data_IF_220124168417
#
_entry.id   IF_220124168417
#
_cell.length_a   1.000
_cell.length_b   1.000
_cell.length_c   1.000
_cell.angle_alpha   90.00
_cell.angle_beta   90.00
_cell.angle_gamma   90.00
#
_symmetry.space_group_name_H-M   'P 1'
#
loop_
_entity.id
_entity.type
_entity.pdbx_description
1 polymer ?
#
# COMPACT_ATOMS: atom_id res chain seq x y z
N UNK A 1 -29.13 -5.01 32.35
CA UNK A 1 -28.13 -5.86 31.31
C UNK A 1 -27.00 -5.05 31.34
N UNK A 2 -26.22 -5.23 32.10
CA UNK A 2 -24.80 -4.12 32.77
C UNK A 2 -23.80 -5.03 31.93
N UNK A 3 -23.07 -4.59 30.50
CA UNK A 3 -21.74 -4.73 29.44
C UNK A 3 -20.65 -4.65 30.90
N UNK A 4 -20.11 -6.19 30.79
CA UNK A 4 -18.91 -5.58 31.29
C UNK A 4 -17.71 -4.60 31.07
N UNK A 5 -17.30 -3.40 31.50
CA UNK A 5 -16.21 -3.09 31.14
C UNK A 5 -14.86 -3.58 30.48
N UNK A 6 -14.80 -5.36 30.21
CA UNK A 6 -13.87 -5.67 29.34
C UNK A 6 -14.04 -5.89 27.95
N UNK A 7 -15.59 -6.81 27.73
CA UNK A 7 -16.26 -6.89 26.94
C UNK A 7 -16.73 -5.56 25.74
N UNK A 8 -17.07 -4.57 26.31
CA UNK A 8 -17.08 -3.31 25.81
C UNK A 8 -15.51 -2.53 25.82
N UNK A 9 -14.24 -2.86 26.05
CA UNK A 9 -13.07 -2.62 25.55
C UNK A 9 -12.48 -3.49 24.44
N UNK A 10 -12.84 -4.95 24.68
CA UNK A 10 -12.10 -5.97 23.55
C UNK A 10 -12.91 -5.43 22.37
N UNK A 11 -15.13 -5.19 22.14
CA UNK A 11 -15.30 -4.58 21.11
C UNK A 11 -15.19 -3.20 20.57
N UNK A 12 -14.14 -2.47 21.17
CA UNK A 12 -13.76 -1.18 21.02
C UNK A 12 -12.52 -1.17 20.42
N UNK A 13 -11.86 -2.03 20.74
CA UNK A 13 -10.63 -2.70 20.20
C UNK A 13 -10.48 -3.15 18.74
N UNK A 14 -11.87 -4.48 18.55
CA UNK A 14 -11.98 -5.12 17.19
C UNK A 14 -12.34 -4.04 15.77
N UNK A 15 -13.15 -2.23 16.26
CA UNK A 15 -12.92 -1.70 15.64
C UNK A 15 -12.10 -0.28 15.19
N UNK A 16 -11.09 -0.51 15.50
CA UNK A 16 -9.67 0.18 15.46
C UNK A 16 -9.55 -0.63 13.81
N UNK A 17 -8.97 0.32 12.84
CA UNK A 17 -9.06 -0.18 11.78
C UNK A 17 -7.27 -0.57 11.83
N UNK A 18 -7.29 -1.41 11.33
CA UNK A 18 -5.40 -1.93 11.64
C UNK A 18 -4.52 -1.39 10.55
N UNK A 19 -3.89 -1.13 11.16
CA UNK A 19 -2.62 -0.35 10.51
C UNK A 19 -1.95 -1.64 9.61
N UNK A 20 -1.67 -1.47 7.94
CA UNK A 20 -1.12 -1.98 7.45
C UNK A 20 -0.02 -3.16 8.15
N UNK A 21 1.19 -2.34 8.60
CA UNK A 21 2.19 -2.96 9.10
C UNK A 21 2.07 -3.67 10.60
N UNK A 22 0.73 -3.49 11.35
CA UNK A 22 0.34 -4.79 12.18
C UNK A 22 -0.36 -5.71 11.86
N UNK A 23 -0.60 -6.16 10.90
CA UNK A 23 -1.24 -7.00 9.60
C UNK A 23 -0.42 -8.57 10.06
N UNK A 24 -0.60 -9.46 10.17
CA UNK A 24 0.61 -10.76 9.86
C UNK A 24 -0.17 -11.45 8.93
N UNK A 25 0.39 -10.94 7.56
CA UNK A 25 0.01 -11.20 6.67
C UNK A 25 -0.08 -12.74 5.92
N UNK A 26 0.89 -13.67 6.73
CA UNK A 26 1.16 -15.15 6.48
C UNK A 26 0.73 -15.83 7.22
N UNK A 27 -0.28 -14.91 8.09
CA UNK A 27 -1.50 -15.90 8.89
C UNK A 27 -2.70 -16.22 7.75
N UNK A 28 -2.84 -15.34 6.75
CA UNK A 28 -4.08 -15.77 5.58
C UNK A 28 -3.57 -17.10 4.48
N UNK A 29 -2.22 -17.41 4.89
CA UNK A 29 -1.58 -18.35 3.93
C UNK A 29 -2.50 -19.77 4.38
N UNK A 30 -3.03 -20.32 3.26
CA UNK A 30 -3.54 -21.77 3.41
C UNK A 30 -2.44 -22.45 4.40
N UNK A 31 -2.97 -23.18 5.90
CA UNK A 31 -1.85 -23.69 6.37
C UNK A 31 -1.77 -25.38 5.98
N UNK A 32 -1.71 -25.90 4.47
CA UNK A 32 -1.62 -27.12 4.18
C UNK A 32 -0.79 -27.18 3.52
N UNK A 33 0.70 -28.01 4.29
CA UNK A 33 1.70 -28.81 3.79
C UNK A 33 2.48 -28.34 2.57
N UNK A 34 1.42 -28.19 1.03
CA UNK A 34 1.71 -28.36 -0.16
C UNK A 34 1.43 -26.85 -0.63
N UNK A 35 2.76 -25.93 -1.35
CA UNK A 35 2.92 -25.15 -1.99
C UNK A 35 1.31 -25.05 -2.73
N UNK A 36 0.53 -24.39 -2.65
CA UNK A 36 -0.47 -24.50 -4.31
C UNK A 36 -0.61 -23.17 -4.80
N UNK A 37 -0.83 -23.19 -6.45
CA UNK A 37 -0.32 -22.28 -6.82
C UNK A 37 -1.64 -21.12 -6.17
N UNK A 38 -1.30 -20.08 -6.01
CA UNK A 38 -2.31 -18.84 -5.48
C UNK A 38 -3.35 -18.60 -6.27
N UNK A 39 -3.83 -19.33 -7.51
CA UNK A 39 -5.25 -19.55 -8.13
C UNK A 39 -5.83 -20.62 -8.19
N UNK A 40 -5.33 -21.04 -7.29
CA UNK A 40 -6.10 -22.12 -6.47
C UNK A 40 -6.52 -22.42 -4.86
N UNK A 41 -5.89 -21.59 -4.65
CA UNK A 41 -5.75 -20.90 -3.19
C UNK A 41 -7.31 -20.26 -2.53
N UNK A 42 -7.91 -20.08 -1.04
CA UNK A 42 -8.55 -19.78 -0.89
C UNK A 42 -9.16 -18.31 -0.98
N UNK A 43 -10.52 -17.94 -1.04
CA UNK A 43 -10.67 -16.14 -1.72
C UNK A 43 -10.08 -15.37 -0.36
N UNK A 44 -9.71 -15.65 1.07
CA UNK A 44 -9.31 -15.09 1.95
C UNK A 44 -7.79 -14.64 1.61
N UNK A 45 -6.83 -15.63 1.17
CA UNK A 45 -5.51 -15.56 0.85
C UNK A 45 -5.99 -15.09 -0.72
N UNK A 46 -6.22 -15.01 -1.84
CA UNK A 46 -6.05 -14.11 -2.68
C UNK A 46 -6.46 -12.92 -2.30
N UNK A 47 -7.42 -12.35 -1.65
CA UNK A 47 -8.13 -11.44 -1.00
C UNK A 47 -6.94 -10.59 -0.40
N UNK A 48 -5.86 -11.18 0.70
CA UNK A 48 -5.15 -10.49 1.37
C UNK A 48 -3.44 -10.31 0.41
N UNK A 49 -3.36 -11.00 -0.54
CA UNK A 49 -2.19 -10.28 -1.45
C UNK A 49 -2.77 -9.17 -2.16
N UNK A 50 -4.08 -8.98 -2.90
CA UNK A 50 -4.67 -8.14 -3.50
C UNK A 50 -4.63 -6.62 -2.44
N UNK A 51 -5.18 -6.91 -1.06
CA UNK A 51 -5.18 -5.77 -0.21
C UNK A 51 -3.99 -5.19 0.14
N UNK A 52 -3.13 -6.08 0.25
CA UNK A 52 -1.62 -5.60 0.51
C UNK A 52 -0.52 -5.05 -0.01
N UNK A 53 -1.07 -5.49 -1.61
CA UNK A 53 -0.68 -4.86 -2.88
C UNK A 53 -1.18 -3.64 -2.98
N UNK A 54 -2.30 -3.27 -2.72
CA UNK A 54 -3.36 -1.99 -2.75
C UNK A 54 -2.86 -1.29 -1.31
N UNK A 55 -2.41 -1.61 -0.19
CA UNK A 55 -2.08 -0.66 0.87
C UNK A 55 -0.50 -0.01 0.79
N UNK A 56 0.22 -1.00 0.02
CA UNK A 56 1.52 -0.91 -0.24
C UNK A 56 1.73 0.39 -1.31
N UNK A 57 1.04 0.45 -2.12
CA UNK A 57 1.01 1.12 -3.79
C UNK A 57 0.66 2.40 -2.56
N UNK A 58 -0.69 2.63 -1.87
CA UNK A 58 -1.28 3.73 -1.51
C UNK A 58 -0.25 4.27 -0.23
N UNK A 59 0.85 3.56 0.07
CA UNK A 59 1.83 3.97 1.08
C UNK A 59 3.34 4.82 0.40
N UNK A 60 3.11 4.65 -0.68
CA UNK A 60 4.15 5.36 -1.53
C UNK A 60 3.53 6.90 -2.37
N UNK A 61 2.48 7.21 -2.40
CA UNK A 61 1.89 8.03 -2.44
C UNK A 61 1.38 7.98 -4.19
N UNK A 62 1.03 6.74 -4.40
CA UNK A 62 0.23 6.74 -5.80
C UNK A 62 -1.40 7.01 -5.77
N UNK A 63 -1.84 7.61 -7.25
CA UNK A 63 -2.96 7.87 -7.11
C UNK A 63 -3.72 6.91 -6.72
N UNK A 64 -4.77 6.69 -6.44
CA UNK A 64 -6.13 6.14 -6.03
C UNK A 64 -6.47 4.90 -7.24
N UNK A 65 -6.46 5.86 -8.31
CA UNK A 65 -7.01 5.31 -9.84
C UNK A 65 -5.81 4.38 -9.92
N UNK A 66 -4.64 4.29 -9.81
CA UNK A 66 -3.55 3.60 -10.04
C UNK A 66 -3.63 2.27 -9.15
N UNK A 67 -3.85 2.36 -7.90
CA UNK A 67 -3.88 1.43 -6.76
C UNK A 67 -5.32 0.42 -7.00
N UNK A 68 -6.65 1.24 -7.42
CA UNK A 68 -7.38 0.08 -8.04
C UNK A 68 -7.37 -0.45 -9.13
N UNK A 69 -6.51 0.39 -10.25
CA UNK A 69 -6.51 -0.75 -11.33
C UNK A 69 -5.35 -1.79 -10.94
N UNK A 70 -4.74 -1.64 -10.40
CA UNK A 70 -3.44 -2.43 -9.90
C UNK A 70 -4.10 -3.99 -9.24
N UNK A 71 -4.61 -3.47 -8.30
CA UNK A 71 -5.99 -4.76 -7.52
C UNK A 71 -6.47 -4.88 -8.19
N UNK A 72 -7.61 -4.99 -9.05
CA UNK A 72 -8.14 -4.72 -10.02
C UNK A 72 -7.41 -6.44 -11.37
N UNK A 73 -6.42 -5.76 -11.52
CA UNK A 73 -5.40 -6.76 -12.31
C UNK A 73 -5.35 -7.96 -11.62
N UNK A 74 -4.32 -8.19 -10.69
CA UNK A 74 -3.99 -8.55 -9.69
C UNK A 74 -5.12 -10.03 -9.19
N UNK A 75 -6.21 -9.28 -8.87
CA UNK A 75 -7.75 -10.56 -8.58
C UNK A 75 -8.23 -11.02 -9.88
N UNK A 76 -7.93 -10.44 -11.07
CA UNK A 76 -8.32 -11.04 -12.45
C UNK A 76 -7.50 -11.71 -12.42
N UNK A 77 -6.09 -11.82 -12.70
CA UNK A 77 -5.20 -13.04 -13.10
C UNK A 77 -5.10 -14.09 -11.57
N UNK A 78 -5.83 -13.86 -10.37
CA UNK A 78 -6.24 -14.76 -9.49
C UNK A 78 -7.55 -15.70 -9.88
N UNK A 79 -8.15 -14.97 -10.84
CA UNK A 79 -9.31 -15.73 -10.99
C UNK A 79 -10.93 -15.37 -9.91
N UNK A 80 -10.20 -14.23 -9.21
CA UNK A 80 -11.48 -13.52 -8.57
C UNK A 80 -11.56 -11.75 -8.91
N UNK A 81 -12.98 -11.42 -8.59
CA UNK A 81 -12.99 -9.80 -9.01
C UNK A 81 -13.15 -8.98 -7.77
N UNK A 82 -12.41 -8.01 -7.75
CA UNK A 82 -12.20 -6.75 -6.61
C UNK A 82 -12.61 -5.82 -6.83
N UNK A 83 -13.62 -5.51 -5.52
CA UNK A 83 -14.01 -3.48 -5.87
C UNK A 83 -12.99 -2.67 -4.63
N UNK A 84 -12.66 -2.06 -5.13
CA UNK A 84 -12.08 -0.73 -3.79
C UNK A 84 -12.24 0.18 -3.95
N UNK A 85 -12.55 1.10 -2.63
CA UNK A 85 -12.71 2.44 -2.11
C UNK A 85 -11.27 2.82 -1.59
N UNK A 86 -10.28 3.66 -2.18
CA UNK A 86 -9.35 4.43 -1.56
C UNK A 86 -9.74 5.61 -1.26
N UNK A 87 -9.69 5.31 -0.11
CA UNK A 87 -9.39 6.91 0.44
C UNK A 87 -8.46 7.62 0.62
N UNK A 88 -7.41 8.65 1.08
CA UNK A 88 -6.40 9.55 1.12
C UNK A 88 -5.42 8.58 2.17
N UNK A 89 -5.81 7.65 3.17
CA UNK A 89 -4.82 6.93 4.11
C UNK A 89 -5.59 5.60 4.52
N UNK A 90 -6.53 4.92 3.45
CA UNK A 90 -7.00 3.79 3.98
C UNK A 90 -7.85 3.13 2.50
N UNK A 91 -7.68 2.28 2.45
CA UNK A 91 -8.59 1.26 1.30
C UNK A 91 -9.87 0.09 1.90
N UNK A 92 -10.54 0.51 1.69
CA UNK A 92 -11.71 -0.61 1.56
C UNK A 92 -11.97 -1.24 0.47
N UNK A 93 -12.49 -2.61 0.72
CA UNK A 93 -12.28 -3.49 -0.95
C UNK A 93 -12.68 -4.89 -0.69
N UNK A 94 -13.55 -5.24 -1.32
CA UNK A 94 -13.99 -6.62 -0.80
C UNK A 94 -13.42 -7.35 -2.87
N UNK A 95 -13.04 -8.39 -2.39
CA UNK A 95 -12.91 -9.56 -3.16
C UNK A 95 -14.07 -10.54 -3.26
N UNK A 96 -14.63 -11.05 -4.44
CA UNK A 96 -15.89 -11.96 -4.82
C UNK A 96 -14.80 -13.43 -5.41
N UNK A 97 -15.91 -14.54 -4.90
CA UNK A 97 -15.16 -15.71 -5.77
C UNK A 97 -16.81 -16.29 -6.01
N UNK A 98 -17.64 -16.42 -7.34
CA UNK A 98 -18.64 -16.54 -7.27
C UNK A 98 -19.87 -16.02 -6.10
N UNK A 99 -20.32 -16.87 -5.55
CA UNK A 99 -21.25 -16.29 -4.42
C UNK A 99 -20.60 -15.71 -2.80
N UNK A 100 -19.17 -16.23 -2.78
CA UNK A 100 -18.26 -15.81 -1.59
C UNK A 100 -17.76 -14.36 -1.73
N UNK A 101 -17.53 -13.71 -0.90
CA UNK A 101 -17.24 -12.34 -0.67
C UNK A 101 -16.43 -12.11 0.79
N UNK A 102 -15.14 -11.54 0.29
CA UNK A 102 -14.38 -10.85 1.45
C UNK A 102 -14.05 -10.03 1.57
N UNK A 103 -14.41 -8.88 2.79
CA UNK A 103 -14.09 -7.72 3.12
C UNK A 103 -13.21 -7.28 3.75
N UNK A 104 -12.40 -6.09 3.77
CA UNK A 104 -11.20 -5.68 4.50
C UNK A 104 -11.06 -4.60 4.14
N UNK A 105 -11.18 -3.38 5.37
CA UNK A 105 -10.77 -2.23 5.45
C UNK A 105 -9.51 -1.79 6.27
N UNK A 106 -8.63 -1.43 5.24
CA UNK A 106 -6.92 -0.99 5.51
C UNK A 106 -6.74 0.12 6.12
N UNK A 107 -5.91 0.91 6.85
CA UNK A 107 -5.55 1.92 7.10
C UNK A 107 -3.74 2.42 7.23
N UNK A 108 -3.69 3.67 6.65
CA UNK A 108 -1.83 3.94 6.53
C UNK A 108 -1.75 5.04 8.00
N UNK A 109 -0.92 5.06 8.61
CA UNK A 109 -0.73 6.08 9.69
C UNK A 109 0.44 7.00 9.41
N UNK A 110 0.87 6.36 8.12
CA UNK A 110 1.43 7.60 7.35
C UNK A 110 2.12 7.20 5.77
N UNK A 111 1.97 8.13 4.80
CA UNK A 111 2.50 8.14 3.40
C UNK A 111 3.51 8.64 2.97
N UNK A 112 4.15 8.48 1.93
CA UNK A 112 5.64 9.40 1.51
C UNK A 112 6.03 8.76 0.44
N UNK A 113 6.53 10.00 -0.40
CA UNK A 113 6.90 9.44 -1.73
C UNK A 113 8.09 8.44 -1.56
N UNK A 114 7.82 7.20 -1.75
CA UNK A 114 9.09 6.43 -2.20
C UNK A 114 8.75 5.49 -4.11
N UNK A 115 9.55 6.60 -4.27
CA UNK A 115 9.68 5.70 -6.54
C UNK A 115 10.61 4.60 -6.02
N UNK A 116 11.15 4.10 -5.38
CA UNK A 116 12.08 3.43 -5.33
C UNK A 116 11.37 1.79 -4.74
N UNK A 117 10.84 1.63 -4.00
CA UNK A 117 9.25 0.78 -3.58
C UNK A 117 8.06 1.11 -4.58
N UNK A 118 8.03 1.85 -5.01
CA UNK A 118 6.66 2.00 -6.04
C UNK A 118 6.89 1.01 -7.54
N UNK A 119 7.90 1.76 -8.00
CA UNK A 119 8.72 1.17 -8.86
C UNK A 119 8.92 -0.74 -8.55
N UNK A 120 9.30 -0.97 -7.89
CA UNK A 120 9.61 -2.54 -7.23
C UNK A 120 8.02 -2.91 -7.09
N UNK A 121 7.28 -2.52 -6.62
CA UNK A 121 5.70 -3.11 -6.96
C UNK A 121 5.71 -2.73 -7.95
N UNK A 122 5.66 -2.43 -8.95
CA UNK A 122 4.92 -2.55 -10.23
C UNK A 122 5.38 -3.60 -11.11
N UNK A 123 6.64 -3.41 -10.95
CA UNK A 123 8.00 -4.89 -11.74
C UNK A 123 6.85 -6.33 -11.03
N UNK A 124 6.45 -6.59 -9.68
CA UNK A 124 6.47 -7.52 -8.95
C UNK A 124 4.90 -7.85 -9.33
N UNK A 125 3.87 -6.25 -9.70
CA UNK A 125 2.29 -7.00 -10.73
C UNK A 125 2.63 -7.24 -11.92
N UNK A 126 3.56 -6.81 -12.49
CA UNK A 126 4.23 -7.31 -14.01
C UNK A 126 4.21 -8.35 -14.01
N UNK A 127 5.43 -9.01 -13.31
CA UNK A 127 6.06 -10.15 -13.26
C UNK A 127 4.68 -11.08 -13.20
N UNK A 128 3.79 -10.94 -12.12
CA UNK A 128 2.78 -11.62 -11.46
C UNK A 128 1.71 -11.93 -13.23
N UNK A 129 1.43 -10.81 -14.01
CA UNK A 129 0.92 -11.19 -14.74
C UNK A 129 1.37 -11.84 -15.85
N UNK A 130 2.85 -12.37 -15.96
CA UNK A 130 3.24 -12.71 -17.00
C UNK A 130 3.88 -13.91 -16.64
N UNK A 131 3.39 -14.58 -15.59
CA UNK A 131 3.48 -15.94 -14.89
C UNK A 131 3.92 -16.09 -13.51
N UNK A 132 3.02 -15.63 -12.72
CA UNK A 132 3.27 -15.52 -11.48
C UNK A 132 2.22 -16.25 -10.67
N UNK A 133 0.92 -16.86 -11.27
CA UNK A 133 -0.07 -17.42 -10.80
C UNK A 133 0.07 -19.10 -10.55
N UNK A 134 1.81 -19.65 -10.80
CA UNK A 134 1.74 -20.78 -10.33
C UNK A 134 2.75 -20.67 -8.77
N UNK A 135 3.09 -19.13 -8.42
CA UNK A 135 3.53 -18.93 -7.19
C UNK A 135 2.33 -20.11 -5.93
N UNK A 136 2.81 -19.67 -4.56
CA UNK A 136 1.62 -20.18 -3.64
C UNK A 136 2.12 -18.54 -2.99
N UNK A 137 0.46 -18.34 -2.30
CA UNK A 137 0.52 -16.99 -1.26
C UNK A 137 1.24 -16.79 -0.53
N UNK A 138 2.22 -17.69 0.21
CA UNK A 138 3.30 -17.82 0.61
C UNK A 138 4.73 -16.82 0.27
N UNK A 139 5.08 -17.26 -0.72
CA UNK A 139 6.58 -16.93 -1.98
C UNK A 139 5.49 -15.29 -2.17
N UNK A 140 4.75 -15.64 -2.73
CA UNK A 140 3.89 -13.97 -2.76
C UNK A 140 4.11 -12.83 -1.80
N UNK A 141 3.98 -13.59 -0.55
CA UNK A 141 3.77 -12.55 0.78
C UNK A 141 5.35 -12.55 0.90
N UNK A 142 6.37 -13.39 0.70
CA UNK A 142 7.94 -13.68 1.26
C UNK A 142 8.62 -12.09 -0.04
N UNK A 143 8.08 -12.25 -1.44
CA UNK A 143 8.43 -11.18 -2.46
C UNK A 143 7.89 -9.80 -1.63
N UNK A 144 6.88 -9.61 -1.25
CA UNK A 144 6.07 -8.41 -0.54
C UNK A 144 6.91 -7.87 0.27
N UNK A 145 7.20 -8.81 1.38
CA UNK A 145 8.40 -8.61 2.60
C UNK A 145 9.68 -8.04 2.00
N UNK A 146 9.87 -8.13 1.38
CA UNK A 146 11.65 -7.88 0.57
C UNK A 146 11.11 -6.23 -0.26
N UNK A 147 10.18 -6.33 -0.84
CA UNK A 147 9.78 -5.14 -1.04
C UNK A 147 9.21 -4.16 -0.16
N UNK A 148 9.00 -4.30 0.81
CA UNK A 148 8.58 -3.70 2.27
C UNK A 148 9.39 -3.13 2.52
N UNK A 149 11.17 -3.77 3.00
CA UNK A 149 11.72 -3.30 3.63
C UNK A 149 12.66 -2.47 2.55
N UNK A 150 12.04 -2.18 1.17
CA UNK A 150 12.93 -0.87 0.37
C UNK A 150 12.80 0.48 1.35
N UNK A 151 13.75 0.86 1.94
CA UNK A 151 13.98 2.49 2.27
C UNK A 151 13.94 3.61 1.51
N UNK A 152 13.55 4.41 1.73
CA UNK A 152 13.88 5.90 0.44
C UNK A 152 15.48 6.09 0.50
N UNK A 153 16.13 6.45 -0.60
CA UNK A 153 17.38 6.43 -0.97
C UNK A 153 17.90 7.31 -0.65
N UNK A 154 17.06 8.48 0.22
CA UNK A 154 17.46 10.03 0.23
C UNK A 154 17.64 10.12 1.67
N UNK A 155 18.55 10.53 2.74
CA UNK A 155 17.91 11.11 3.66
C UNK A 155 16.84 12.15 4.24
N UNK A 156 16.21 13.13 4.92
CA UNK A 156 15.34 13.68 5.10
C UNK A 156 15.90 14.95 4.84
N UNK A 157 17.28 15.22 5.50
CA UNK A 157 18.60 16.35 4.81
C UNK A 157 18.33 16.36 3.51
N UNK A 158 18.67 15.89 2.57
CA UNK A 158 18.74 15.52 0.93
C UNK A 158 17.71 15.83 0.61
N UNK A 159 16.46 15.24 1.11
CA UNK A 159 15.38 15.71 0.19
C UNK A 159 14.98 17.16 0.25
N UNK A 160 15.15 17.72 2.14
CA UNK A 160 15.03 19.23 1.91
C UNK A 160 15.65 20.28 1.34
N UNK A 161 16.92 19.74 1.13
CA UNK A 161 17.85 21.02 0.40
C UNK A 161 17.39 20.63 -1.27
N UNK A 162 16.75 19.22 -1.61
CA UNK A 162 16.38 19.51 -2.97
C UNK A 162 15.09 20.24 -3.21
N UNK A 163 14.35 19.86 -2.55
CA UNK A 163 13.20 21.14 -2.49
C UNK A 163 13.05 22.23 -2.14
N UNK A 164 14.33 22.85 -1.29
CA UNK A 164 14.45 24.01 -1.54
C UNK A 164 15.40 24.57 -2.48
N UNK A 165 15.88 23.84 -3.28
CA UNK A 165 16.56 24.70 -4.43
C UNK A 165 15.73 24.53 -5.80
N UNK A 166 14.70 23.63 -5.40
CA UNK A 166 13.92 23.32 -6.94
C UNK A 166 12.45 24.62 -6.43
N UNK A 167 12.12 24.95 -5.53
CA UNK A 167 11.21 25.70 -5.02
C UNK A 167 12.31 27.28 -5.46
N UNK A 168 13.14 27.33 -4.57
CA UNK A 168 13.69 28.18 -5.36
C UNK A 168 14.43 29.04 -6.81
N UNK A 169 14.42 27.89 -7.19
CA UNK A 169 14.86 28.06 -8.67
C UNK A 169 13.46 27.94 -9.81
N UNK A 170 12.15 27.66 -9.01
CA UNK A 170 10.91 27.82 -9.88
C UNK A 170 10.61 29.12 -9.91
N UNK A 171 11.03 29.53 -8.73
CA UNK A 171 10.38 30.98 -7.99
C UNK A 171 10.83 32.12 -8.88
N UNK A 172 12.55 31.90 -9.12
CA UNK A 172 12.84 32.41 -10.02
C UNK A 172 12.69 32.63 -11.78
N UNK A 173 12.69 31.24 -12.03
CA UNK A 173 12.16 30.97 -13.38
C UNK A 173 10.79 31.64 -13.55
N UNK A 174 9.87 31.93 -12.34
CA UNK A 174 8.69 32.86 -12.63
C UNK A 174 8.67 33.78 -12.59
N UNK A 175 9.87 34.75 -12.59
CA UNK A 175 10.28 36.14 -12.57
C UNK A 175 10.20 36.78 -11.54
N UNK A 176 9.87 35.73 -10.33
CA UNK A 176 10.58 35.93 -8.88
C UNK A 176 11.80 37.04 -8.77
N UNK A 177 11.53 37.78 -7.49
CA UNK A 177 13.19 38.68 -6.92
C UNK A 177 14.10 37.79 -5.97
N UNK A 178 14.89 38.13 -5.74
CA UNK A 178 15.58 37.65 -4.81
C UNK A 178 15.42 37.24 -3.27
N UNK A 179 14.57 37.86 -2.87
CA UNK A 179 13.77 37.88 -1.83
C UNK A 179 12.62 36.73 -2.09
N UNK A 180 11.91 36.74 -2.62
CA UNK A 180 11.02 35.60 -2.77
C UNK A 180 11.86 34.19 -3.61
N UNK A 181 12.65 34.65 -3.98
CA UNK A 181 13.67 33.11 -4.02
C UNK A 181 14.22 32.60 -2.90
N UNK A 182 14.63 33.69 -2.06
CA UNK A 182 14.67 33.45 -0.58
C UNK A 182 14.19 32.69 0.20
N UNK A 183 12.78 33.26 0.27
CA UNK A 183 11.47 33.17 0.64
C UNK A 183 10.80 31.71 0.49
N UNK A 184 11.14 31.24 -0.72
CA UNK A 184 10.73 30.18 -1.12
C UNK A 184 11.73 28.71 -0.81
N UNK A 185 12.88 29.22 -0.92
CA UNK A 185 14.22 27.99 -0.51
C UNK A 185 13.69 27.60 0.64
N UNK A 186 14.07 28.69 1.50
CA UNK A 186 13.60 28.66 3.20
C UNK A 186 12.63 28.18 3.71
N UNK A 187 11.78 27.63 3.34
CA UNK A 187 10.23 27.71 3.35
C UNK A 187 9.92 26.17 3.25
N UNK A 188 10.38 25.77 1.79
CA UNK A 188 10.24 24.40 1.26
C UNK A 188 11.54 23.51 1.97
N UNK A 189 12.83 24.46 2.03
CA UNK A 189 13.61 23.88 2.85
C UNK A 189 13.01 22.70 4.55
N UNK A 190 11.90 23.57 5.22
CA UNK A 190 11.74 23.01 6.60
C UNK A 190 10.69 22.42 6.37
N UNK A 191 9.72 22.72 5.29
CA UNK A 191 8.08 22.28 5.59
C UNK A 191 8.35 20.89 4.48
N UNK A 192 9.14 20.56 4.45
CA UNK A 192 9.60 19.17 3.58
C UNK A 192 9.77 17.82 4.71
#
# INVERSE_FOLDING_TARGET
MTWNKEEVNEMQTQKIRKNHMDILWHEYTDKGGEEIPVTQASLTEKASIVGRVGIMLLSCGTGAWRVRSSMNALAEEMGITCTADIGLMSIEYTCFDGDDGFTQSLCLTNTGVNTSKLNRLEHFIREFEQGGQDMSGEQLHKLLDQIEEIHGLYSPIALGMAAALACGGFTFLLGGGLIEMFCAFVGAGIGN
#
